data_IF_819777310315
#
_entry.id   IF_819777310315
#
_cell.length_a   1.000
_cell.length_b   1.000
_cell.length_c   1.000
_cell.angle_alpha   90.00
_cell.angle_beta   90.00
_cell.angle_gamma   90.00
#
_symmetry.space_group_name_H-M   'P 1'
#
loop_
_entity.id
_entity.type
_entity.pdbx_description
1 polymer ?
#
# COMPACT_ATOMS: atom_id res chain seq x y z
N UNK A 1 15.05 26.48 23.40
CA UNK A 1 14.37 24.81 23.33
C UNK A 1 12.99 25.73 24.80
N UNK A 2 12.09 25.34 24.26
CA UNK A 2 10.98 24.88 25.11
C UNK A 2 11.25 24.11 26.51
N UNK A 3 10.88 24.41 27.57
CA UNK A 3 10.44 23.16 28.95
C UNK A 3 9.75 22.46 27.61
N UNK A 4 8.75 22.27 27.87
CA UNK A 4 7.66 20.75 26.77
C UNK A 4 8.40 20.23 26.18
N UNK A 5 9.29 21.00 24.66
CA UNK A 5 10.01 19.80 23.96
C UNK A 5 11.20 19.33 24.21
N UNK A 6 11.95 19.30 25.67
CA UNK A 6 12.77 18.27 26.36
C UNK A 6 12.07 17.26 26.41
N UNK A 7 11.23 17.32 27.47
CA UNK A 7 9.87 16.32 27.88
C UNK A 7 9.50 15.39 27.53
N UNK A 8 9.47 15.75 26.17
CA UNK A 8 9.06 15.26 25.15
C UNK A 8 9.38 14.10 24.39
N UNK A 9 11.20 15.03 24.22
CA UNK A 9 12.14 14.26 23.55
C UNK A 9 13.11 12.82 24.55
N UNK A 10 13.10 13.39 25.92
CA UNK A 10 13.35 12.68 27.00
C UNK A 10 12.44 11.00 27.22
N UNK A 11 11.24 11.60 26.98
CA UNK A 11 10.06 10.58 26.56
C UNK A 11 10.14 9.36 25.49
N UNK A 12 10.41 10.26 24.21
CA UNK A 12 10.61 9.69 23.08
C UNK A 12 12.08 8.57 23.32
N UNK A 13 13.42 9.54 23.53
CA UNK A 13 14.62 8.96 23.82
C UNK A 13 14.92 7.40 24.31
N UNK A 14 13.72 7.38 25.54
CA UNK A 14 13.41 5.86 26.35
C UNK A 14 12.49 4.59 25.59
N UNK A 15 11.50 5.35 24.13
CA UNK A 15 10.86 4.63 23.68
C UNK A 15 11.07 4.30 21.71
N UNK A 16 12.32 5.14 21.76
CA UNK A 16 12.90 5.21 20.19
C UNK A 16 13.25 3.99 19.87
N UNK A 17 13.90 3.25 20.11
CA UNK A 17 14.37 1.70 20.33
C UNK A 17 13.75 0.71 20.22
N UNK A 18 12.49 1.10 21.07
CA UNK A 18 11.44 -0.50 21.20
C UNK A 18 11.14 -0.47 19.69
N UNK A 19 11.47 -2.19 20.21
CA UNK A 19 11.37 -3.37 18.75
C UNK A 19 12.39 -3.04 17.43
N UNK A 20 13.64 -2.25 17.75
CA UNK A 20 14.77 -1.97 17.41
C UNK A 20 15.33 -3.71 17.10
N UNK A 21 16.15 -3.79 15.70
CA UNK A 21 16.99 -5.28 16.10
C UNK A 21 18.48 -4.99 16.49
N UNK A 22 18.78 -5.78 17.23
CA UNK A 22 20.47 -5.62 17.49
C UNK A 22 21.24 -5.39 16.71
N UNK A 23 21.28 -5.28 15.29
CA UNK A 23 21.95 -4.99 13.91
C UNK A 23 20.90 -3.53 13.55
N UNK A 24 20.08 -2.71 14.14
CA UNK A 24 19.48 -1.66 13.44
C UNK A 24 19.90 -0.37 14.36
N UNK A 25 20.55 -1.04 15.53
CA UNK A 25 21.40 0.10 16.63
C UNK A 25 22.88 0.13 16.46
N UNK A 26 23.20 -0.51 15.24
CA UNK A 26 25.25 -0.74 15.54
C UNK A 26 25.24 1.18 15.02
N UNK A 27 26.04 1.32 15.82
CA UNK A 27 26.73 2.94 15.60
C UNK A 27 25.57 4.32 16.14
N UNK A 28 24.70 3.51 17.05
CA UNK A 28 23.35 4.25 17.69
C UNK A 28 23.23 4.44 19.00
N UNK A 29 24.38 5.31 19.78
CA UNK A 29 24.57 5.22 21.14
C UNK A 29 23.84 6.24 21.68
N UNK A 30 23.79 6.53 23.15
CA UNK A 30 23.28 7.37 24.01
C UNK A 30 22.91 8.52 23.16
N UNK A 31 23.92 9.42 22.98
CA UNK A 31 24.32 10.66 22.31
C UNK A 31 23.02 10.91 20.82
N UNK A 32 23.47 10.66 20.15
CA UNK A 32 22.58 9.66 18.90
C UNK A 32 20.79 9.40 18.84
N UNK A 33 21.02 8.88 19.80
CA UNK A 33 19.26 8.47 20.08
C UNK A 33 18.84 9.81 20.96
N UNK A 34 19.46 10.36 21.74
CA UNK A 34 18.99 11.65 22.21
C UNK A 34 18.50 12.97 21.03
N UNK A 35 19.77 13.07 20.43
CA UNK A 35 19.49 13.23 19.44
C UNK A 35 18.65 13.15 17.92
N UNK A 36 18.35 12.04 17.94
CA UNK A 36 17.31 11.53 16.72
C UNK A 36 16.00 12.13 17.29
N UNK A 37 15.66 11.49 19.13
CA UNK A 37 14.51 11.69 19.70
C UNK A 37 13.86 13.03 19.35
N UNK A 38 15.32 14.53 19.78
CA UNK A 38 14.85 15.83 19.97
C UNK A 38 14.52 15.92 18.22
N UNK A 39 14.68 15.24 17.27
CA UNK A 39 14.52 15.81 16.19
C UNK A 39 12.70 15.21 15.89
N UNK A 40 12.71 14.02 16.15
CA UNK A 40 11.32 13.41 15.95
C UNK A 40 10.53 13.87 16.66
N UNK A 41 10.80 14.99 18.07
CA UNK A 41 9.93 14.95 19.00
C UNK A 41 9.71 16.71 18.11
N UNK A 42 10.17 17.23 17.74
CA UNK A 42 10.27 18.90 16.71
C UNK A 42 9.30 18.29 15.92
N UNK A 43 9.71 17.46 14.80
CA UNK A 43 8.65 17.15 13.99
C UNK A 43 6.91 16.56 14.42
N UNK A 44 7.21 16.31 15.76
CA UNK A 44 5.79 15.57 16.48
C UNK A 44 5.48 16.58 16.75
N UNK A 45 5.81 17.78 16.84
CA UNK A 45 5.22 19.19 18.13
C UNK A 45 3.95 19.66 17.82
N UNK A 46 3.68 19.77 16.27
CA UNK A 46 2.54 20.46 16.17
C UNK A 46 1.75 19.85 14.49
N UNK A 47 0.92 19.07 14.65
CA UNK A 47 0.21 18.21 13.43
C UNK A 47 -1.17 18.03 13.37
N UNK A 48 -1.91 18.57 12.37
CA UNK A 48 -3.27 18.73 12.36
C UNK A 48 -3.95 17.23 11.80
N UNK A 49 -4.76 17.00 12.96
CA UNK A 49 -5.49 15.54 12.34
C UNK A 49 -5.52 14.80 11.21
N UNK A 50 -4.87 13.77 10.83
CA UNK A 50 -4.74 13.02 9.17
C UNK A 50 -3.89 13.54 8.63
N UNK A 51 -3.06 14.71 8.68
CA UNK A 51 -1.44 15.36 8.39
C UNK A 51 -0.60 14.49 8.62
N UNK A 52 0.35 14.07 7.97
CA UNK A 52 1.77 13.59 8.56
C UNK A 52 2.71 15.12 8.36
N UNK A 53 3.59 14.48 10.01
CA UNK A 53 4.58 15.59 10.49
C UNK A 53 5.65 15.30 9.78
N UNK A 54 6.36 15.88 9.54
CA UNK A 54 6.94 15.95 8.04
C UNK A 54 8.59 16.94 8.38
N UNK A 55 9.66 16.17 9.15
CA UNK A 55 11.15 16.84 8.95
C UNK A 55 12.02 16.51 8.41
N UNK A 56 12.93 17.16 7.46
CA UNK A 56 13.93 16.72 6.60
C UNK A 56 15.20 17.49 7.20
N UNK A 57 16.40 17.51 7.69
CA UNK A 57 17.44 17.85 7.49
C UNK A 57 18.58 17.49 7.54
N UNK A 58 19.52 18.15 6.49
CA UNK A 58 21.09 18.12 6.15
C UNK A 58 22.61 18.21 7.00
N UNK A 59 23.65 17.45 6.74
CA UNK A 59 24.97 17.78 7.48
C UNK A 59 24.56 17.51 9.21
N UNK A 60 24.71 16.25 9.44
CA UNK A 60 24.54 15.38 10.73
C UNK A 60 25.82 15.85 10.96
N UNK A 61 25.98 16.33 12.49
CA UNK A 61 27.76 16.82 13.29
C UNK A 61 28.57 16.92 11.79
N UNK A 62 29.69 16.39 12.23
CA UNK A 62 30.68 16.43 10.99
C UNK A 62 30.81 16.11 10.05
N UNK A 63 29.64 15.01 9.69
CA UNK A 63 29.40 14.58 8.56
C UNK A 63 28.78 14.89 7.46
N UNK A 64 29.08 16.05 6.88
CA UNK A 64 28.32 16.62 6.06
C UNK A 64 27.62 15.55 4.78
N UNK A 65 27.65 14.18 4.44
CA UNK A 65 27.50 13.21 3.53
C UNK A 65 26.19 13.30 4.01
N UNK A 66 25.47 12.94 4.91
CA UNK A 66 24.28 12.40 5.36
C UNK A 66 23.15 13.38 5.59
N UNK A 67 21.70 12.71 5.90
CA UNK A 67 20.89 13.98 5.98
C UNK A 67 19.81 12.78 6.72
N UNK A 68 18.81 13.52 7.67
CA UNK A 68 17.83 12.89 8.20
C UNK A 68 16.32 13.30 8.21
N UNK A 69 15.58 11.98 8.23
CA UNK A 69 14.01 12.15 8.18
C UNK A 69 13.45 11.52 9.30
N UNK A 70 12.39 12.73 9.48
CA UNK A 70 11.65 12.31 10.21
C UNK A 70 10.18 12.60 10.23
N UNK A 71 9.39 11.44 9.64
CA UNK A 71 8.14 10.97 9.43
C UNK A 71 6.95 10.79 10.63
N UNK A 72 6.39 11.57 10.87
CA UNK A 72 5.30 11.35 12.11
C UNK A 72 3.76 11.26 11.51
N UNK A 73 2.85 10.34 11.56
CA UNK A 73 1.95 9.84 11.17
C UNK A 73 0.90 9.16 12.76
N UNK A 74 -0.31 8.71 12.45
CA UNK A 74 -1.07 7.98 13.17
C UNK A 74 -1.00 6.92 12.62
N UNK A 75 -0.82 5.81 13.56
CA UNK A 75 -0.38 4.40 13.60
C UNK A 75 -1.43 3.31 12.17
N UNK A 76 -1.08 3.04 11.28
CA UNK A 76 -1.23 2.28 10.16
C UNK A 76 -0.66 1.22 9.71
N UNK A 77 -1.01 0.19 9.01
CA UNK A 77 -0.20 -0.43 7.88
C UNK A 77 0.49 0.32 6.87
N UNK A 78 1.39 -0.20 6.33
CA UNK A 78 2.30 0.10 4.94
C UNK A 78 2.69 1.47 5.05
N UNK A 79 3.10 2.25 6.65
CA UNK A 79 4.10 3.41 6.52
C UNK A 79 5.20 3.49 5.77
N UNK A 80 5.98 2.36 6.80
CA UNK A 80 7.55 2.21 6.48
C UNK A 80 7.87 1.89 5.10
N UNK A 81 7.49 0.94 4.52
CA UNK A 81 7.46 0.34 3.18
C UNK A 81 7.30 1.61 2.26
N UNK A 82 6.21 2.00 2.46
CA UNK A 82 5.62 3.52 1.33
C UNK A 82 6.80 4.28 1.72
N UNK A 83 6.81 4.76 2.88
CA UNK A 83 8.48 5.92 3.04
C UNK A 83 9.40 5.50 2.47
N UNK A 84 9.94 4.45 2.71
CA UNK A 84 11.07 3.40 1.78
C UNK A 84 11.21 3.62 0.57
N UNK A 85 9.80 3.21 -0.14
CA UNK A 85 9.54 2.97 -1.77
C UNK A 85 9.44 4.75 -2.20
N UNK A 86 9.40 5.00 -1.31
CA UNK A 86 9.02 6.69 -1.94
C UNK A 86 10.46 7.15 -2.10
N UNK A 87 11.75 7.29 -0.69
CA UNK A 87 12.81 7.69 -0.98
C UNK A 87 13.94 6.57 -1.83
N UNK A 88 13.81 5.61 -2.47
CA UNK A 88 13.92 4.66 -3.37
C UNK A 88 13.76 5.50 -4.72
N UNK A 89 12.96 6.19 -4.88
CA UNK A 89 12.57 6.62 -5.85
C UNK A 89 12.72 7.62 -6.42
N UNK A 90 13.94 8.06 -5.71
CA UNK A 90 14.50 9.13 -5.37
C UNK A 90 15.79 8.93 -5.37
N UNK A 91 16.21 7.58 -5.56
CA UNK A 91 17.74 7.32 -6.01
C UNK A 91 18.28 7.14 -4.41
N UNK A 92 17.60 7.63 -3.37
CA UNK A 92 18.63 7.56 -2.24
C UNK A 92 18.69 6.98 -1.24
N UNK A 93 19.90 6.50 -1.05
CA UNK A 93 20.01 5.37 -0.40
C UNK A 93 19.87 5.83 1.53
N UNK A 94 18.92 4.41 1.89
CA UNK A 94 18.42 3.98 3.10
C UNK A 94 19.82 3.82 3.93
N UNK A 95 20.43 4.49 4.93
CA UNK A 95 21.53 4.13 5.63
C UNK A 95 21.05 3.60 7.35
N UNK A 96 19.63 3.98 7.75
CA UNK A 96 18.92 3.53 9.07
C UNK A 96 17.45 3.72 9.04
N UNK A 97 16.66 2.98 9.85
CA UNK A 97 15.49 3.07 10.01
C UNK A 97 15.00 2.53 11.27
N UNK A 98 14.19 3.41 12.18
CA UNK A 98 13.74 3.27 13.43
C UNK A 98 12.78 3.58 13.14
N UNK A 99 11.37 2.90 14.29
CA UNK A 99 9.92 3.22 13.20
C UNK A 99 9.19 2.93 14.85
N UNK A 100 9.44 3.36 15.71
CA UNK A 100 8.74 2.92 17.14
C UNK A 100 6.95 3.40 16.76
N UNK A 101 6.50 2.88 17.98
CA UNK A 101 4.85 3.19 17.87
C UNK A 101 4.73 3.60 19.43
N UNK A 102 4.37 4.76 19.37
CA UNK A 102 4.27 5.04 20.38
C UNK A 102 2.34 5.79 21.15
N UNK A 103 1.85 5.32 22.28
CA UNK A 103 0.52 6.15 22.41
C UNK A 103 0.96 7.70 22.52
N UNK A 104 0.31 8.52 22.24
CA UNK A 104 0.03 10.11 22.49
C UNK A 104 -0.85 11.12 22.98
N UNK A 105 -0.94 12.15 23.62
CA UNK A 105 -2.16 12.53 23.75
C UNK A 105 -1.97 14.35 22.98
N UNK A 106 -2.95 14.33 22.09
CA UNK A 106 -2.80 16.32 21.64
C UNK A 106 -3.49 16.78 22.15
N UNK A 107 -4.12 17.90 21.84
CA UNK A 107 -5.08 19.03 22.38
C UNK A 107 -5.47 19.09 20.90
N UNK A 108 -6.95 19.27 20.51
CA UNK A 108 -7.85 19.34 19.20
C UNK A 108 -6.97 20.61 18.01
N UNK A 109 -6.36 21.22 18.14
CA UNK A 109 -5.27 21.78 17.33
C UNK A 109 -4.47 21.07 16.94
N UNK A 110 -3.96 19.95 17.59
CA UNK A 110 -2.59 18.70 17.34
C UNK A 110 -1.52 19.32 17.89
N UNK A 111 -1.42 20.16 18.96
CA UNK A 111 -0.42 19.91 19.64
C UNK A 111 0.27 18.94 20.72
N UNK A 112 1.59 18.13 20.24
CA UNK A 112 1.32 17.27 21.46
C UNK A 112 1.88 17.46 22.65
N UNK A 113 1.09 17.12 23.64
CA UNK A 113 1.29 17.09 25.13
C UNK A 113 1.73 16.05 25.45
N UNK A 114 1.57 14.72 25.24
CA UNK A 114 2.21 13.97 26.15
C UNK A 114 2.25 12.70 25.29
N UNK A 115 3.41 11.78 25.40
CA UNK A 115 4.02 10.50 24.99
C UNK A 115 4.09 9.39 25.95
N UNK A 116 3.73 8.19 25.66
CA UNK A 116 3.79 7.00 26.62
C UNK A 116 2.58 6.94 27.43
N UNK A 117 1.43 7.57 27.67
CA UNK A 117 0.26 7.41 28.53
C UNK A 117 -0.83 7.40 27.65
N UNK A 118 -1.81 6.78 27.65
CA UNK A 118 -3.32 7.01 26.84
C UNK A 118 -3.75 7.68 25.41
N UNK A 119 -3.86 7.52 24.85
CA UNK A 119 -4.67 7.98 23.46
C UNK A 119 -4.56 7.57 22.58
N UNK A 120 -4.21 8.10 20.82
CA UNK A 120 -4.15 7.17 19.87
C UNK A 120 -2.58 6.77 19.89
N UNK A 121 -2.34 5.96 18.88
CA UNK A 121 -0.94 5.65 18.29
C UNK A 121 -0.74 6.18 17.80
N UNK A 122 0.65 6.64 17.87
CA UNK A 122 1.25 7.63 16.14
C UNK A 122 2.62 6.60 15.52
N UNK A 123 3.19 6.22 14.72
CA UNK A 123 4.31 5.68 13.91
C UNK A 123 5.04 6.96 13.72
N UNK A 124 6.04 6.84 14.51
CA UNK A 124 7.23 7.73 14.75
C UNK A 124 8.36 7.39 13.98
N UNK A 125 8.98 7.62 12.09
CA UNK A 125 10.09 6.90 11.52
C UNK A 125 10.61 8.06 11.82
N UNK A 126 12.04 7.55 12.05
CA UNK A 126 13.25 8.16 11.91
C UNK A 126 13.86 7.70 10.86
N UNK A 127 14.68 8.31 10.16
CA UNK A 127 15.55 7.30 8.78
C UNK A 127 16.69 8.49 9.01
N UNK A 128 17.86 7.31 8.37
CA UNK A 128 19.08 8.33 8.15
C UNK A 128 19.90 8.10 6.71
N UNK A 129 19.82 9.04 5.59
CA UNK A 129 19.58 8.97 4.13
C UNK A 129 20.54 9.12 3.80
N UNK A 130 21.65 9.47 2.60
CA UNK A 130 21.84 9.89 1.59
C UNK A 130 22.28 11.22 1.74
N UNK A 131 22.63 12.26 1.35
CA UNK A 131 22.68 14.00 1.01
C UNK A 131 22.36 13.58 -0.45
N UNK A 132 21.05 14.06 -0.49
CA UNK A 132 20.81 14.64 -1.66
C UNK A 132 20.62 16.17 -2.34
N UNK A 133 20.73 16.48 -3.20
CA UNK A 133 20.48 17.71 -3.24
C UNK A 133 19.66 19.07 -2.62
N UNK A 134 19.45 19.89 -3.34
CA UNK A 134 18.19 21.02 -2.67
C UNK A 134 16.59 20.79 -3.32
N UNK A 135 16.85 19.94 -4.99
CA UNK A 135 15.81 20.22 -5.59
C UNK A 135 15.17 18.62 -5.24
N UNK A 136 15.66 17.50 -5.09
CA UNK A 136 15.73 16.44 -4.98
C UNK A 136 14.90 16.56 -3.41
N UNK A 137 15.65 17.20 -2.25
CA UNK A 137 14.95 16.94 -1.02
C UNK A 137 13.13 17.76 -0.88
N UNK A 138 13.62 18.90 -1.69
CA UNK A 138 12.00 19.35 -1.91
C UNK A 138 11.01 18.52 -2.74
N UNK A 139 11.41 17.91 -3.78
CA UNK A 139 10.67 16.37 -4.18
C UNK A 139 10.16 15.46 -3.70
N UNK A 140 11.20 14.91 -2.58
CA UNK A 140 10.99 14.10 -1.83
C UNK A 140 9.63 14.12 -0.77
N UNK A 141 10.19 15.19 -0.38
CA UNK A 141 9.19 15.42 0.96
C UNK A 141 7.72 15.70 0.51
N UNK A 142 7.63 16.32 -0.94
CA UNK A 142 6.21 16.32 -1.59
C UNK A 142 5.40 14.75 -1.73
N UNK A 143 6.73 14.65 -2.24
CA UNK A 143 6.35 12.93 -2.67
C UNK A 143 5.46 12.20 -1.56
N UNK A 144 6.63 12.02 -0.50
CA UNK A 144 6.15 11.78 0.87
C UNK A 144 4.74 11.98 1.43
N UNK A 145 4.62 13.58 1.67
CA UNK A 145 3.04 14.08 1.53
C UNK A 145 1.95 13.34 0.32
N UNK A 146 1.90 13.25 -0.18
CA UNK A 146 0.99 12.55 -1.45
C UNK A 146 0.99 11.55 -0.75
N UNK A 147 2.29 10.83 -1.02
CA UNK A 147 1.97 9.11 -0.81
C UNK A 147 1.40 8.53 0.60
N UNK A 148 2.03 9.62 1.87
CA UNK A 148 1.19 9.26 2.73
C UNK A 148 -0.31 9.58 2.75
N UNK A 149 -0.81 10.19 1.99
CA UNK A 149 -2.36 10.81 2.06
C UNK A 149 -2.86 9.52 1.13
N UNK A 150 -2.37 8.97 0.28
CA UNK A 150 -2.49 7.94 -0.65
C UNK A 150 -2.82 6.22 0.13
N UNK A 151 -2.02 6.37 1.21
CA UNK A 151 -1.87 5.38 2.50
C UNK A 151 -3.19 5.17 3.20
N UNK A 152 -2.84 6.86 3.61
CA UNK A 152 -4.26 6.73 4.57
C UNK A 152 -5.70 6.48 3.35
N UNK A 153 -5.75 6.82 2.73
CA UNK A 153 -7.17 6.65 2.24
C UNK A 153 -7.66 5.29 1.72
N UNK A 154 -6.40 4.53 1.57
CA UNK A 154 -6.45 3.00 1.17
C UNK A 154 -6.55 2.78 2.82
N UNK A 155 -6.18 2.52 3.67
CA UNK A 155 -6.82 2.28 4.78
C UNK A 155 -7.55 2.17 5.46
N UNK A 156 -8.12 4.35 5.52
CA UNK A 156 -9.53 4.49 6.03
C UNK A 156 -10.59 3.91 5.13
N UNK A 157 -10.76 3.74 3.78
CA UNK A 157 -11.58 3.14 2.76
C UNK A 157 -11.82 2.08 2.84
N UNK A 158 -10.52 1.07 3.98
CA UNK A 158 -10.69 -0.53 3.39
C UNK A 158 -12.15 -1.06 3.59
N UNK A 159 -12.99 -1.11 4.72
CA UNK A 159 -14.45 -1.49 4.47
C UNK A 159 -14.61 -1.19 3.85
N UNK A 160 -14.91 -0.33 2.82
CA UNK A 160 -15.82 -0.15 1.29
C UNK A 160 -14.70 -0.78 0.26
N UNK A 161 -13.72 -0.82 0.31
CA UNK A 161 -13.01 -1.57 -0.87
C UNK A 161 -13.20 -2.85 -0.77
N UNK A 162 -13.58 -3.56 0.14
CA UNK A 162 -13.75 -4.73 0.83
C UNK A 162 -15.23 -4.56 0.15
N UNK A 163 -16.09 -4.12 0.33
CA UNK A 163 -17.41 -3.63 0.37
C UNK A 163 -17.79 -3.80 -1.03
N UNK A 164 -17.30 -3.29 -1.81
CA UNK A 164 -17.36 -3.06 -3.18
C UNK A 164 -16.97 -4.45 -3.84
N UNK A 165 -15.79 -4.92 -3.67
CA UNK A 165 -15.20 -6.21 -4.08
C UNK A 165 -16.11 -7.47 -3.84
N UNK A 166 -17.22 -7.55 -3.01
CA UNK A 166 -18.37 -8.13 -2.18
C UNK A 166 -19.46 -8.22 -2.70
N UNK A 167 -20.11 -6.92 -3.27
CA UNK A 167 -21.46 -6.16 -4.06
C UNK A 167 -20.91 -7.35 -5.29
N UNK A 168 -19.65 -7.13 -6.39
CA UNK A 168 -19.18 -7.25 -7.53
C UNK A 168 -19.12 -8.99 -7.38
N UNK A 169 -18.70 -9.41 -6.16
CA UNK A 169 -18.69 -11.11 -6.55
C UNK A 169 -19.88 -11.52 -5.94
N UNK A 170 -21.06 -10.84 -5.63
CA UNK A 170 -22.48 -10.89 -5.89
C UNK A 170 -23.30 -11.09 -7.09
N UNK A 171 -23.00 -9.70 -7.77
CA UNK A 171 -23.41 -9.33 -9.30
C UNK A 171 -22.94 -10.20 -9.96
N UNK A 172 -21.52 -10.98 -10.06
CA UNK A 172 -20.84 -11.98 -11.15
C UNK A 172 -22.06 -13.43 -11.21
N UNK A 173 -23.04 -13.91 -12.24
CA UNK A 173 -23.44 -15.28 -12.06
C UNK A 173 -22.19 -15.78 -12.74
N UNK A 174 -21.62 -16.22 -12.66
CA UNK A 174 -20.23 -17.14 -12.97
C UNK A 174 -19.76 -17.29 -11.47
N UNK A 175 -20.09 -19.04 -10.91
CA UNK A 175 -19.88 -19.21 -9.29
C UNK A 175 -18.07 -18.96 -9.17
N UNK A 176 -17.26 -19.22 -10.77
CA UNK A 176 -15.50 -19.43 -10.53
C UNK A 176 -15.16 -17.83 -10.08
N UNK A 177 -15.84 -17.28 -10.88
CA UNK A 177 -15.55 -15.77 -11.24
C UNK A 177 -16.23 -15.29 -9.59
N UNK A 178 -16.83 -15.36 -9.32
CA UNK A 178 -17.35 -15.03 -7.79
C UNK A 178 -16.54 -15.16 -6.69
N UNK A 179 -16.17 -16.86 -7.23
CA UNK A 179 -15.50 -17.52 -4.95
C UNK A 179 -13.71 -16.31 -5.98
N UNK A 180 -13.23 -16.31 -7.28
CA UNK A 180 -12.01 -15.53 -7.50
C UNK A 180 -12.37 -13.86 -6.74
N UNK A 181 -13.27 -13.17 -6.98
CA UNK A 181 -13.56 -12.23 -6.19
C UNK A 181 -13.56 -11.93 -4.46
N UNK A 182 -14.07 -13.11 -3.89
CA UNK A 182 -13.94 -13.40 -2.81
C UNK A 182 -12.79 -13.80 -2.05
N UNK A 183 -11.69 -14.09 -2.62
CA UNK A 183 -10.81 -14.37 -2.43
C UNK A 183 -9.76 -13.74 -2.57
N UNK A 184 -9.87 -12.70 -3.27
CA UNK A 184 -9.37 -11.25 -3.44
C UNK A 184 -9.36 -10.49 -2.10
N UNK A 185 -11.13 -10.66 -1.78
CA UNK A 185 -11.49 -10.21 -0.61
C UNK A 185 -10.84 -10.35 0.60
N UNK A 186 -11.13 -11.88 0.62
CA UNK A 186 -10.16 -12.47 1.93
C UNK A 186 -9.06 -12.49 2.22
N UNK A 187 -7.90 -11.43 1.65
CA UNK A 187 -6.68 -10.97 1.81
C UNK A 187 -5.76 -11.65 0.99
N UNK A 188 -6.03 -11.87 -0.70
CA UNK A 188 -5.12 -12.51 -1.31
C UNK A 188 -4.45 -11.60 -2.14
N UNK A 189 -5.80 -10.10 -2.10
CA UNK A 189 -4.93 -8.99 -2.42
C UNK A 189 -5.19 -7.42 -1.25
N UNK A 190 -3.86 -6.84 -1.24
CA UNK A 190 -3.83 -5.93 -0.54
C UNK A 190 -4.61 -4.56 -1.84
N UNK A 191 -6.32 -4.37 -1.94
CA UNK A 191 -6.65 -3.38 -2.25
C UNK A 191 -6.28 -1.82 -1.44
N UNK A 192 -6.03 -1.38 -2.60
CA UNK A 192 -6.00 0.13 -2.39
C UNK A 192 -6.86 1.50 -2.87
N UNK A 193 -7.14 0.86 -4.11
CA UNK A 193 -8.34 1.67 -4.75
C UNK A 193 -9.44 1.28 -5.68
N UNK A 194 -10.73 1.81 -5.37
CA UNK A 194 -11.77 1.55 -6.68
C UNK A 194 -12.17 2.25 -6.99
N UNK A 195 -12.85 2.34 -8.32
CA UNK A 195 -13.73 3.30 -9.03
C UNK A 195 -15.14 2.63 -10.14
N UNK A 196 -16.10 3.07 -10.22
CA UNK A 196 -17.02 3.08 -11.32
C UNK A 196 -16.60 3.49 -12.28
N UNK A 197 -16.27 3.45 -13.17
CA UNK A 197 -16.30 3.81 -15.00
C UNK A 197 -17.77 3.58 -15.79
N UNK A 198 -18.21 4.48 -16.16
CA UNK A 198 -19.44 4.63 -16.79
C UNK A 198 -19.27 5.06 -18.16
N UNK A 199 -20.03 4.64 -19.58
CA UNK A 199 -19.46 4.35 -20.85
C UNK A 199 -19.42 6.03 -21.16
N UNK A 200 -20.15 6.97 -20.42
CA UNK A 200 -20.10 8.49 -20.36
C UNK A 200 -19.35 9.14 -19.79
N UNK A 201 -18.36 8.61 -19.90
CA UNK A 201 -16.90 8.90 -19.20
C UNK A 201 -16.84 9.49 -17.95
N UNK A 202 -18.18 9.48 -16.95
CA UNK A 202 -18.42 9.80 -15.92
C UNK A 202 -17.49 8.56 -14.56
N UNK A 203 -17.11 8.95 -13.66
CA UNK A 203 -16.63 8.21 -12.70
C UNK A 203 -17.46 8.11 -11.13
N UNK A 204 -17.44 7.02 -10.37
CA UNK A 204 -18.25 6.93 -9.13
C UNK A 204 -18.08 6.24 -7.91
N UNK A 205 -17.88 6.15 -6.82
CA UNK A 205 -17.91 5.27 -6.11
C UNK A 205 -16.33 4.53 -5.92
N UNK A 206 -15.93 6.36 -6.12
CA UNK A 206 -14.31 6.68 -5.96
C UNK A 206 -13.85 6.24 -4.48
N UNK A 207 -12.97 5.01 -4.04
CA UNK A 207 -12.72 4.69 -2.40
C UNK A 207 -11.22 4.63 -2.86
N UNK A 208 -10.54 5.18 -1.46
CA UNK A 208 -9.22 4.33 -0.99
C UNK A 208 -8.32 5.50 -2.40
N UNK A 209 -7.44 5.06 -3.18
CA UNK A 209 -6.39 6.23 -3.37
C UNK A 209 -6.95 6.83 -4.91
N UNK A 210 -8.50 6.05 -5.59
CA UNK A 210 -9.18 6.84 -6.38
C UNK A 210 -9.57 8.08 -6.12
N UNK A 211 -9.67 8.18 -4.76
CA UNK A 211 -10.90 10.07 -4.55
C UNK A 211 -9.82 11.08 -4.59
N UNK A 212 -8.30 10.93 -4.37
CA UNK A 212 -7.06 11.47 -4.71
C UNK A 212 -6.98 11.70 -6.03
N UNK A 213 -6.04 12.62 -6.63
CA UNK A 213 -5.45 13.12 -7.85
C UNK A 213 -4.11 12.28 -8.02
N UNK A 214 -5.03 11.23 -9.03
CA UNK A 214 -3.44 10.50 -9.46
C UNK A 214 -2.97 11.17 -11.20
N UNK A 215 -1.47 10.88 -10.91
CA UNK A 215 -1.28 11.45 -12.08
C UNK A 215 -1.47 10.60 -13.55
N UNK A 216 -1.77 9.35 -13.23
CA UNK A 216 -2.02 8.14 -14.06
C UNK A 216 -3.87 8.18 -14.15
N UNK A 217 -4.43 7.81 -14.50
CA UNK A 217 -5.61 7.49 -14.15
C UNK A 217 -5.36 5.29 -14.25
N UNK A 218 -6.06 4.56 -13.28
CA UNK A 218 -6.22 3.38 -13.20
C UNK A 218 -5.88 2.64 -14.46
N UNK A 219 -7.14 3.10 -15.47
CA UNK A 219 -7.00 2.51 -17.15
C UNK A 219 -7.24 3.25 -17.72
N UNK A 220 -6.40 3.09 -18.71
CA UNK A 220 -6.75 4.23 -19.83
C UNK A 220 -7.84 4.02 -20.62
N UNK A 221 -7.98 4.92 -21.28
CA UNK A 221 -9.35 5.52 -22.10
C UNK A 221 -9.16 4.01 -22.91
N UNK A 222 -8.61 3.73 -23.56
CA UNK A 222 -8.52 2.74 -24.91
C UNK A 222 -8.23 1.72 -24.45
N UNK A 223 -7.47 1.56 -22.97
CA UNK A 223 -8.17 -0.14 -22.44
C UNK A 223 -9.21 0.04 -21.71
N UNK A 224 -10.36 0.75 -21.43
CA UNK A 224 -11.66 0.54 -20.70
C UNK A 224 -12.05 0.10 -22.08
N UNK A 225 -12.42 1.24 -23.03
CA UNK A 225 -13.05 0.32 -24.15
C UNK A 225 -13.04 -1.12 -24.89
N UNK A 226 -11.54 -1.73 -24.64
CA UNK A 226 -11.17 -2.69 -25.49
C UNK A 226 -11.71 -3.45 -24.41
N UNK A 227 -12.13 -3.76 -22.71
CA UNK A 227 -12.74 -4.14 -21.73
C UNK A 227 -13.68 -4.26 -21.98
N UNK A 228 -14.85 -3.06 -22.24
CA UNK A 228 -16.14 -3.08 -22.72
C UNK A 228 -16.83 -4.23 -24.00
N UNK A 229 -15.32 -4.01 -25.13
CA UNK A 229 -15.69 -4.88 -25.87
C UNK A 229 -15.42 -6.76 -25.81
N UNK A 230 -14.27 -6.67 -24.90
CA UNK A 230 -14.38 -7.89 -24.20
C UNK A 230 -15.50 -8.58 -23.85
N UNK A 231 -16.01 -7.83 -23.08
CA UNK A 231 -16.95 -8.46 -22.08
C UNK A 231 -18.47 -8.25 -22.89
N UNK A 232 -18.76 -7.58 -24.14
CA UNK A 232 -19.96 -7.71 -25.11
C UNK A 232 -19.57 -8.94 -25.85
N UNK A 233 -18.19 -9.23 -26.37
CA UNK A 233 -17.90 -10.43 -26.93
C UNK A 233 -18.25 -11.82 -26.10
N UNK A 234 -18.76 -11.69 -24.93
CA UNK A 234 -18.86 -12.84 -23.58
C UNK A 234 -17.65 -13.54 -23.06
N UNK A 235 -16.43 -11.95 -22.73
CA UNK A 235 -15.73 -12.76 -21.64
C UNK A 235 -16.68 -12.71 -20.21
N UNK A 236 -15.93 -13.51 -19.47
CA UNK A 236 -16.46 -14.15 -18.19
C UNK A 236 -15.37 -12.92 -17.02
N UNK A 237 -15.96 -12.26 -16.04
CA UNK A 237 -15.65 -11.73 -15.05
C UNK A 237 -15.03 -12.75 -14.20
N UNK A 238 -13.83 -12.04 -13.24
CA UNK A 238 -13.59 -10.82 -13.66
C UNK A 238 -12.35 -10.84 -14.69
N UNK A 239 -12.00 -9.99 -14.98
CA UNK A 239 -11.02 -9.32 -16.25
C UNK A 239 -9.58 -8.92 -15.12
N UNK A 240 -8.41 -9.81 -15.14
CA UNK A 240 -7.32 -9.16 -14.72
C UNK A 240 -6.42 -8.32 -16.02
N UNK A 241 -6.07 -7.41 -14.63
CA UNK A 241 -5.40 -6.47 -16.04
C UNK A 241 -4.10 -5.62 -15.28
N UNK A 242 -3.17 -5.51 -15.94
CA UNK A 242 -2.09 -4.51 -15.08
C UNK A 242 -2.41 -2.92 -15.66
N UNK A 243 -2.47 -2.24 -14.53
CA UNK A 243 -2.52 -0.54 -14.42
C UNK A 243 -0.76 -0.07 -14.83
N UNK A 244 -0.65 0.68 -16.05
CA UNK A 244 0.15 1.47 -16.09
C UNK A 244 0.51 2.77 -14.31
N UNK A 245 0.00 2.67 -13.25
CA UNK A 245 -0.33 3.30 -12.53
C UNK A 245 0.76 2.38 -11.38
N UNK A 246 1.85 3.01 -11.18
CA UNK A 246 2.60 2.35 -10.32
C UNK A 246 1.85 2.78 -8.87
N UNK A 247 1.98 1.88 -8.14
CA UNK A 247 1.25 1.75 -6.37
C UNK A 247 1.87 2.74 -5.63
N UNK A 248 1.48 3.77 -5.05
CA UNK A 248 2.69 4.55 -4.14
C UNK A 248 2.28 3.70 -2.14
N UNK A 249 1.62 2.55 -2.20
CA UNK A 249 1.47 2.24 -1.16
C UNK A 249 1.77 0.64 -1.35
N UNK A 250 2.15 0.24 0.36
CA UNK A 250 3.33 -1.02 0.74
C UNK A 250 4.50 -0.62 -0.45
N UNK A 251 4.10 -1.28 -1.85
CA UNK A 251 5.65 -1.39 -2.60
C UNK A 251 5.19 -0.73 -3.72
N UNK A 252 6.76 -0.03 -4.36
CA UNK A 252 6.51 0.21 -5.70
C UNK A 252 6.28 -0.93 -7.21
N UNK A 253 5.07 -1.23 -7.52
CA UNK A 253 4.68 -2.18 -8.41
C UNK A 253 3.32 -1.61 -9.27
N UNK A 254 3.69 -1.78 -10.48
CA UNK A 254 2.36 -1.63 -11.33
C UNK A 254 1.30 -2.36 -10.52
N UNK A 255 0.06 -1.58 -10.42
CA UNK A 255 -1.44 -1.88 -9.99
C UNK A 255 -1.56 -3.56 -10.18
N UNK A 256 -2.18 -3.98 -9.82
CA UNK A 256 -2.88 -5.01 -10.60
C UNK A 256 -4.67 -4.80 -10.51
N UNK A 257 -5.39 -4.91 -11.35
CA UNK A 257 -6.36 -4.17 -11.54
C UNK A 257 -7.47 -5.78 -11.68
N UNK A 258 -8.51 -5.59 -11.24
CA UNK A 258 -9.86 -6.97 -11.24
C UNK A 258 -11.18 -6.20 -11.86
N UNK A 259 -11.59 -6.01 -13.05
CA UNK A 259 -12.72 -5.82 -13.37
C UNK A 259 -14.25 -6.49 -13.41
N UNK A 260 -14.90 -5.45 -13.67
CA UNK A 260 -16.05 -6.37 -13.05
C UNK A 260 -17.06 -5.50 -14.11
N UNK A 261 -17.68 -5.84 -15.61
CA UNK A 261 -19.01 -4.94 -16.23
C UNK A 261 -20.21 -4.97 -15.24
N UNK A 262 -20.66 -3.42 -15.33
CA UNK A 262 -21.66 -3.44 -14.85
C UNK A 262 -22.86 -3.72 -16.36
N UNK A 263 -24.45 -4.13 -16.12
CA UNK A 263 -24.89 -4.35 -17.37
C UNK A 263 -26.09 -3.92 -16.78
N UNK A 264 -26.99 -3.44 -17.99
CA UNK A 264 -28.09 -2.65 -18.01
C UNK A 264 -28.97 -3.23 -19.29
N UNK A 265 -30.10 -4.31 -19.35
CA UNK A 265 -30.85 -4.68 -20.19
C UNK A 265 -29.51 -5.75 -21.43
N UNK A 266 -28.87 -6.51 -20.54
CA UNK A 266 -27.71 -7.22 -21.37
C UNK A 266 -26.35 -6.15 -21.53
N UNK A 267 -26.54 -5.43 -22.04
CA UNK A 267 -25.67 -4.83 -22.44
C UNK A 267 -24.40 -3.71 -21.06
N UNK A 268 -23.43 -3.96 -21.41
CA UNK A 268 -22.30 -3.21 -20.45
C UNK A 268 -22.44 -1.29 -20.47
N UNK A 269 -22.50 -1.45 -19.63
CA UNK A 269 -22.89 0.20 -19.17
C UNK A 269 -21.59 0.77 -18.81
N UNK A 270 -20.89 0.40 -17.65
CA UNK A 270 -19.22 0.60 -17.49
C UNK A 270 -18.99 -0.44 -16.68
N UNK A 271 -17.87 0.18 -16.11
CA UNK A 271 -16.78 -1.07 -15.28
C UNK A 271 -16.94 -0.68 -13.78
N UNK A 272 -16.78 -1.61 -13.02
CA UNK A 272 -16.20 -1.43 -11.70
C UNK A 272 -14.54 -1.94 -11.58
N UNK A 273 -13.63 -1.56 -11.31
CA UNK A 273 -12.48 -1.36 -11.51
C UNK A 273 -11.96 -1.50 -9.92
N UNK A 274 -11.43 -2.10 -9.29
CA UNK A 274 -10.77 -2.90 -8.08
C UNK A 274 -8.97 -2.53 -8.44
N UNK A 275 -8.71 -1.90 -7.51
CA UNK A 275 -7.10 -1.67 -7.61
C UNK A 275 -6.24 -2.49 -6.78
N UNK A 276 -5.07 -3.43 -6.73
CA UNK A 276 -4.84 -3.72 -5.41
C UNK A 276 -3.44 -4.05 -5.86
N UNK A 277 -2.92 -4.80 -5.02
CA UNK A 277 -0.92 -5.61 -5.10
C UNK A 277 -1.62 -6.94 -4.65
N UNK A 278 -1.19 -8.14 -5.37
CA UNK A 278 -0.80 -9.85 -4.92
C UNK A 278 -0.08 -9.18 -3.20
N UNK A 279 -0.90 -10.44 -2.60
CA UNK A 279 -0.25 -10.29 -0.95
C UNK A 279 1.04 -11.46 -1.38
N UNK A 280 1.80 -11.64 -0.34
CA UNK A 280 2.80 -12.11 -0.39
C UNK A 280 2.29 -13.90 -0.51
N UNK A 281 1.26 -13.72 0.41
CA UNK A 281 0.70 -15.27 0.11
C UNK A 281 0.12 -15.74 -0.87
N UNK A 282 -0.94 -15.16 -1.31
CA UNK A 282 -1.30 -15.07 -2.79
C UNK A 282 -0.30 -15.77 -3.96
N UNK A 283 0.75 -14.71 -3.93
CA UNK A 283 1.67 -15.16 -5.00
C UNK A 283 2.51 -16.41 -4.68
N UNK A 284 2.23 -17.53 -3.68
CA UNK A 284 2.99 -18.32 -3.26
C UNK A 284 2.14 -19.20 -2.85
N UNK A 285 0.49 -19.55 -3.08
CA UNK A 285 -0.57 -20.39 -3.14
C UNK A 285 -0.46 -21.52 -4.17
N UNK A 286 -0.77 -22.12 -4.30
CA UNK A 286 -0.74 -23.32 -4.92
C UNK A 286 -2.20 -23.14 -6.19
N UNK A 287 -1.79 -23.67 -7.43
CA UNK A 287 -2.50 -23.46 -8.46
C UNK A 287 -4.14 -24.19 -8.21
N UNK A 288 -4.46 -24.86 -7.33
CA UNK A 288 -6.12 -25.66 -6.68
C UNK A 288 -6.45 -24.69 -5.93
N UNK A 289 -5.43 -23.72 -5.03
CA UNK A 289 -5.89 -22.96 -4.08
C UNK A 289 -6.35 -21.46 -4.77
N UNK A 290 -6.06 -21.22 -5.86
CA UNK A 290 -6.57 -20.23 -6.92
C UNK A 290 -7.73 -19.81 -7.67
N UNK A 291 -8.50 -19.51 -7.33
CA UNK A 291 -10.54 -19.74 -7.97
C UNK A 291 -10.12 -19.17 -9.48
N UNK A 292 -10.38 -19.77 -10.47
CA UNK A 292 -9.95 -19.43 -12.12
C UNK A 292 -8.79 -20.49 -12.59
N UNK A 293 -7.93 -20.51 -11.78
CA UNK A 293 -7.02 -21.84 -12.05
C UNK A 293 -6.82 -22.71 -11.72
N UNK A 294 -7.61 -23.14 -10.39
CA UNK A 294 -7.95 -24.38 -10.19
C UNK A 294 -8.91 -25.22 -11.02
N UNK A 295 -10.24 -24.54 -11.27
CA UNK A 295 -11.01 -24.52 -12.33
C UNK A 295 -10.56 -25.14 -14.13
N UNK A 296 -9.42 -24.34 -14.39
CA UNK A 296 -8.67 -24.87 -15.85
C UNK A 296 -7.59 -25.46 -15.50
N UNK A 297 -7.34 -26.07 -14.23
CA UNK A 297 -6.45 -27.41 -14.41
C UNK A 297 -6.81 -28.47 -13.83
N UNK A 298 -8.40 -28.41 -13.11
CA UNK A 298 -9.46 -29.39 -13.12
C UNK A 298 -9.81 -30.02 -14.73
N UNK A 299 -10.12 -28.60 -15.32
CA UNK A 299 -11.06 -29.04 -16.82
C UNK A 299 -9.64 -29.93 -17.92
N UNK A 300 -8.60 -29.30 -17.84
CA UNK A 300 -7.32 -29.71 -18.27
C UNK A 300 -6.84 -31.52 -17.83
N UNK A 301 -7.07 -31.88 -16.52
CA UNK A 301 -7.17 -32.89 -16.12
C UNK A 301 -8.36 -33.92 -16.45
N UNK A 302 -9.51 -33.36 -16.46
CA UNK A 302 -10.51 -33.84 -17.08
C UNK A 302 -10.54 -34.27 -18.19
N UNK A 303 -9.73 -33.25 -19.36
CA UNK A 303 -9.84 -33.50 -20.41
C UNK A 303 -8.68 -34.75 -20.94
N UNK A 304 -7.84 -34.47 -20.20
CA UNK A 304 -6.44 -35.61 -20.51
C UNK A 304 -7.03 -36.91 -19.96
N UNK A 305 -7.67 -37.00 -19.07
CA UNK A 305 -7.63 -38.46 -18.26
C UNK A 305 -6.52 -38.23 -17.32
N UNK A 306 -5.59 -37.19 -16.96
CA UNK A 306 -4.54 -37.26 -15.26
C UNK A 306 -5.58 -37.45 -14.18
N UNK A 307 -4.52 -38.77 -13.53
CA UNK A 307 -4.79 -38.93 -12.18
C UNK A 307 -4.31 -37.45 -11.14
N UNK A 308 -5.02 -37.16 -10.64
CA UNK A 308 -3.89 -35.84 -9.68
C UNK A 308 -3.16 -36.16 -8.87
N UNK A 309 -3.59 -37.57 -8.30
CA UNK A 309 -2.56 -38.24 -7.65
C UNK A 309 -1.01 -38.82 -8.42
N UNK A 310 -1.34 -39.02 -9.48
CA UNK A 310 -0.33 -40.05 -10.06
C UNK A 310 0.89 -38.60 -10.96
N UNK A 311 1.64 -39.43 -10.99
CA UNK A 311 2.70 -38.34 -11.55
C UNK A 311 2.83 -36.98 -12.66
N UNK A 312 1.82 -37.34 -13.77
CA UNK A 312 1.51 -36.43 -14.31
C UNK A 312 0.68 -35.65 -13.90
N UNK A 313 -0.45 -35.70 -13.06
CA UNK A 313 -1.06 -34.87 -12.49
C UNK A 313 -0.29 -33.75 -11.67
N UNK A 314 1.04 -34.46 -10.78
CA UNK A 314 1.48 -33.33 -9.88
C UNK A 314 2.48 -32.57 -11.16
N UNK A 315 2.76 -33.60 -11.96
CA UNK A 315 3.72 -32.36 -13.26
C UNK A 315 3.39 -31.44 -13.77
N UNK A 316 1.91 -31.30 -14.05
CA UNK A 316 1.09 -30.44 -14.72
C UNK A 316 0.94 -29.03 -13.23
N UNK A 317 0.55 -29.63 -12.20
CA UNK A 317 0.33 -28.63 -11.05
C UNK A 317 1.71 -27.79 -10.93
N UNK A 318 2.96 -28.59 -10.96
CA UNK A 318 4.41 -27.66 -10.85
C UNK A 318 4.34 -26.85 -11.77
N UNK A 319 4.16 -27.20 -13.05
CA UNK A 319 4.34 -26.21 -14.08
C UNK A 319 3.42 -25.27 -14.18
N UNK A 320 2.14 -25.02 -13.96
CA UNK A 320 1.44 -24.15 -13.61
C UNK A 320 1.63 -23.41 -12.81
N UNK A 321 2.43 -23.65 -11.03
CA UNK A 321 2.66 -23.09 -10.61
C UNK A 321 4.03 -21.81 -10.76
N UNK A 322 4.83 -22.86 -11.73
CA UNK A 322 6.13 -21.54 -12.51
C UNK A 322 5.86 -20.60 -13.24
N UNK A 323 4.38 -20.51 -13.73
CA UNK A 323 4.00 -19.59 -14.71
C UNK A 323 3.07 -18.01 -13.88
N UNK A 324 3.60 -17.79 -12.82
CA UNK A 324 2.66 -16.76 -12.05
C UNK A 324 3.98 -15.53 -11.62
N UNK A 325 5.10 -15.81 -12.00
CA UNK A 325 6.22 -14.86 -11.50
C UNK A 325 6.07 -14.36 -12.72
N UNK A 326 6.03 -14.15 -14.36
CA UNK A 326 5.64 -13.71 -15.67
C UNK A 326 4.82 -12.78 -15.79
#
# INVERSE_FOLDING_TARGET
MSKPIKSLADALQARLTDGALPGELEGFGDAERATAARFVAEAAATRPPGVPGIALETGLGEDSRTMRLAVVNDDMPFLVDSISATIAAHDIAIRRVIHPVVAVERTGDGALTGIGAGGSRESMVYMELERADARDRTGLVRDLERNLGHVRAAVTDWPELRRAMSDDASRVGDPEGASLLRWFQGGSMTLVGHEVWHIDSSVTDAAGICRMKLDTPLLADASRQLAVEWFEKGGQPPLLLKSNLISTVHRRAPLDLVLVPLREGGKVTGLSIHAGLWTSAALHSTPDEVPLLRARLTSLETKFGFDPRGHTGKALTHALTGCRTT
#
